data_IF_037514345148
#
_entry.id   IF_037514345148
#
_cell.length_a   1.000
_cell.length_b   1.000
_cell.length_c   1.000
_cell.angle_alpha   90.00
_cell.angle_beta   90.00
_cell.angle_gamma   90.00
#
_symmetry.space_group_name_H-M   'P 1'
#
loop_
_entity.id
_entity.type
_entity.pdbx_description
1 polymer ?
#
# COMPACT_ATOMS: atom_id res chain seq x y z
N UNK A 1 12.61 8.25 -13.82
CA UNK A 1 12.86 9.37 -14.82
C UNK A 1 12.76 10.99 -13.78
N UNK A 2 13.78 10.64 -13.08
CA UNK A 2 14.62 12.59 -11.99
C UNK A 2 15.59 11.32 -12.21
N UNK A 3 16.93 11.82 -12.93
CA UNK A 3 18.10 12.21 -12.57
C UNK A 3 18.66 13.46 -13.23
N UNK A 4 17.50 14.75 -12.77
CA UNK A 4 17.72 15.95 -13.63
C UNK A 4 19.16 16.33 -12.74
N UNK A 5 20.10 17.28 -13.02
CA UNK A 5 21.08 17.33 -12.89
C UNK A 5 20.26 18.03 -11.05
N UNK A 6 21.35 18.05 -10.03
CA UNK A 6 21.03 18.83 -8.65
C UNK A 6 20.05 18.40 -8.12
N UNK A 7 19.42 17.22 -8.39
CA UNK A 7 18.91 16.12 -7.36
C UNK A 7 19.49 14.98 -7.20
N UNK A 8 18.84 14.64 -5.96
CA UNK A 8 19.28 12.91 -5.43
C UNK A 8 17.79 11.95 -4.78
N UNK A 9 17.74 11.23 -5.45
CA UNK A 9 16.85 10.45 -4.61
C UNK A 9 16.79 9.14 -3.89
N UNK A 10 16.13 9.31 -2.49
CA UNK A 10 17.08 8.15 -1.91
C UNK A 10 15.72 7.50 -1.28
N UNK A 11 16.38 6.23 -0.80
CA UNK A 11 15.63 5.08 -0.39
C UNK A 11 16.11 4.57 1.41
N UNK A 12 15.92 4.72 2.18
CA UNK A 12 16.13 4.67 3.60
C UNK A 12 15.53 3.78 4.14
N UNK A 13 15.48 2.47 5.43
CA UNK A 13 15.02 1.70 6.45
C UNK A 13 14.23 2.56 7.26
N UNK A 14 13.57 1.79 8.25
CA UNK A 14 12.33 2.90 9.42
C UNK A 14 13.80 2.97 10.15
N UNK A 15 15.08 3.31 10.03
CA UNK A 15 15.97 3.46 11.11
C UNK A 15 16.18 5.09 10.84
N UNK A 16 16.33 5.60 9.17
CA UNK A 16 17.06 6.61 8.73
C UNK A 16 17.99 6.22 8.04
N UNK A 17 18.51 4.62 7.92
CA UNK A 17 19.70 4.21 7.14
C UNK A 17 19.62 4.54 5.89
N UNK A 18 20.13 5.05 4.76
CA UNK A 18 20.26 5.28 3.15
C UNK A 18 20.75 3.42 2.55
N UNK A 19 19.44 3.00 2.26
CA UNK A 19 19.73 2.15 1.27
C UNK A 19 20.12 1.77 -0.06
N UNK A 20 19.54 2.99 -0.93
CA UNK A 20 20.09 3.21 -2.61
C UNK A 20 19.66 4.93 -2.82
N UNK A 21 21.10 4.97 -3.23
CA UNK A 21 20.68 6.40 -3.74
C UNK A 21 20.85 6.32 -5.20
N UNK A 22 20.19 7.47 -5.76
CA UNK A 22 20.07 7.63 -7.49
C UNK A 22 20.48 8.93 -7.66
N UNK A 23 21.34 9.64 -8.24
CA UNK A 23 21.58 11.18 -8.43
C UNK A 23 23.06 10.77 -9.58
N UNK A 24 22.89 12.41 -10.13
CA UNK A 24 23.57 12.23 -11.44
C UNK A 24 24.99 12.27 -11.24
N UNK A 25 26.00 12.01 -11.81
CA UNK A 25 27.42 12.06 -11.70
C UNK A 25 28.09 12.96 -11.20
N UNK A 26 27.67 14.78 -11.89
CA UNK A 26 28.33 15.68 -11.78
C UNK A 26 27.65 15.79 -10.11
N UNK A 27 26.77 15.64 -9.47
CA UNK A 27 26.21 16.36 -8.47
C UNK A 27 26.63 14.99 -7.00
N UNK A 28 26.89 13.92 -7.43
CA UNK A 28 27.78 12.81 -6.52
C UNK A 28 28.39 13.26 -5.43
N UNK A 29 29.48 14.02 -5.68
CA UNK A 29 30.74 14.42 -5.13
C UNK A 29 30.11 15.54 -4.11
N UNK A 30 29.22 16.60 -3.98
CA UNK A 30 28.07 17.26 -3.31
C UNK A 30 27.55 16.76 -2.45
N UNK A 31 26.39 15.77 -2.83
CA UNK A 31 25.44 14.82 -1.29
C UNK A 31 26.71 14.21 -1.00
N UNK A 32 27.53 13.55 -1.51
CA UNK A 32 28.73 12.85 -0.56
C UNK A 32 29.42 13.94 0.66
N UNK A 33 29.50 15.22 -0.30
CA UNK A 33 30.55 16.43 1.26
C UNK A 33 29.00 16.58 2.03
N UNK A 34 28.16 16.25 1.78
CA UNK A 34 26.88 16.72 2.77
C UNK A 34 26.44 15.02 4.46
N UNK A 35 27.45 14.38 3.55
CA UNK A 35 27.26 13.24 3.97
C UNK A 35 26.08 12.10 3.95
N UNK A 36 25.15 12.55 2.64
CA UNK A 36 23.92 12.24 1.84
C UNK A 36 24.49 11.32 0.59
N UNK A 37 24.57 10.06 1.02
CA UNK A 37 25.36 8.75 0.47
C UNK A 37 24.49 7.88 1.00
N UNK A 38 24.50 6.21 -0.01
CA UNK A 38 24.26 5.06 0.39
C UNK A 38 25.02 4.83 1.87
N UNK A 39 24.72 3.95 3.02
CA UNK A 39 24.99 3.65 4.11
C UNK A 39 25.37 4.45 5.46
N UNK A 40 24.58 5.37 4.92
CA UNK A 40 25.03 7.19 5.88
C UNK A 40 23.30 7.17 6.03
N UNK A 41 23.83 6.71 8.23
CA UNK A 41 22.72 7.20 8.87
C UNK A 41 22.32 8.70 9.25
N UNK A 42 20.77 8.90 8.78
CA UNK A 42 20.37 10.57 8.32
C UNK A 42 18.79 10.61 9.84
N UNK A 43 18.82 9.70 10.37
CA UNK A 43 18.19 9.58 11.86
C UNK A 43 18.04 10.98 12.23
N UNK A 44 17.34 11.63 12.85
CA UNK A 44 17.45 12.03 14.01
C UNK A 44 17.96 12.58 14.73
N UNK A 45 18.31 11.46 16.02
CA UNK A 45 19.13 11.42 16.61
C UNK A 45 20.29 11.40 16.44
N UNK A 46 21.23 11.45 14.76
CA UNK A 46 22.62 11.64 14.28
C UNK A 46 22.73 12.60 13.72
N UNK A 47 21.74 13.20 13.03
CA UNK A 47 21.83 14.61 12.42
C UNK A 47 21.17 15.97 12.62
N UNK A 48 20.58 15.65 13.71
CA UNK A 48 19.03 16.48 14.62
C UNK A 48 18.09 16.54 13.28
N UNK A 49 17.26 18.03 13.36
CA UNK A 49 16.35 18.03 12.45
C UNK A 49 16.87 18.28 10.68
N UNK A 50 16.44 16.86 10.23
CA UNK A 50 16.46 16.64 8.69
C UNK A 50 15.42 16.40 8.04
N UNK A 51 15.12 16.31 6.31
CA UNK A 51 14.06 15.89 5.80
C UNK A 51 13.62 14.23 6.30
N UNK A 52 14.83 12.74 6.27
CA UNK A 52 14.40 11.77 6.52
C UNK A 52 14.19 11.31 8.05
N UNK A 53 14.96 11.65 8.85
CA UNK A 53 14.82 11.57 10.25
C UNK A 53 13.38 12.12 10.85
N UNK A 54 12.91 13.23 10.31
CA UNK A 54 12.28 13.92 10.65
C UNK A 54 10.81 13.69 10.01
N UNK A 55 11.08 13.19 9.26
CA UNK A 55 9.92 12.44 8.04
C UNK A 55 9.55 11.02 9.41
N UNK A 56 10.87 10.52 9.14
CA UNK A 56 9.94 8.91 10.57
C UNK A 56 9.35 9.11 11.58
N UNK A 57 9.92 10.15 11.92
CA UNK A 57 9.64 10.85 13.78
C UNK A 57 8.26 11.57 13.50
N UNK A 58 7.76 12.63 12.88
CA UNK A 58 6.86 12.59 12.39
C UNK A 58 5.60 11.88 11.70
N UNK A 59 5.76 10.11 11.16
CA UNK A 59 4.66 9.76 10.63
C UNK A 59 3.61 10.38 9.33
N UNK A 60 4.94 11.61 8.73
CA UNK A 60 3.96 12.31 7.82
C UNK A 60 4.89 13.10 6.41
N UNK A 61 4.78 12.95 5.95
CA UNK A 61 5.74 14.03 4.58
C UNK A 61 6.02 15.22 5.39
N UNK A 62 7.35 15.69 5.21
CA UNK A 62 8.03 16.62 5.52
C UNK A 62 8.45 17.37 4.42
N UNK A 63 8.71 18.75 4.52
CA UNK A 63 9.66 19.88 3.70
C UNK A 63 10.44 20.24 4.59
N UNK A 64 11.58 20.00 4.41
CA UNK A 64 12.84 20.60 5.10
C UNK A 64 13.52 21.76 3.66
N UNK A 65 13.44 23.04 4.08
CA UNK A 65 14.15 23.95 3.79
C UNK A 65 15.01 24.69 4.10
N UNK A 66 16.28 24.69 3.64
CA UNK A 66 17.61 25.38 3.85
C UNK A 66 17.91 25.45 5.35
N UNK A 67 17.83 26.20 5.75
CA UNK A 67 18.06 26.83 7.37
C UNK A 67 17.14 26.24 8.41
N UNK A 68 16.35 25.17 7.96
CA UNK A 68 15.47 23.90 8.91
C UNK A 68 16.18 23.38 8.65
N UNK A 69 17.15 22.80 8.64
CA UNK A 69 18.49 21.73 9.07
C UNK A 69 19.04 22.21 10.02
N UNK A 70 19.21 21.56 10.68
CA UNK A 70 19.84 22.10 12.19
C UNK A 70 21.22 21.77 11.74
N UNK A 71 21.92 21.24 11.03
CA UNK A 71 23.33 21.04 10.61
C UNK A 71 23.49 22.73 9.57
N UNK A 72 24.41 23.03 9.58
CA UNK A 72 25.29 24.05 8.53
C UNK A 72 25.65 23.41 7.78
N UNK A 73 25.85 22.20 7.48
CA UNK A 73 26.44 21.61 6.29
C UNK A 73 25.57 21.70 4.97
N UNK A 74 24.51 21.50 5.87
CA UNK A 74 22.78 20.53 4.61
C UNK A 74 22.32 22.16 4.82
N UNK A 75 22.26 23.18 5.32
CA UNK A 75 21.76 24.23 4.93
C UNK A 75 21.55 24.99 3.96
N UNK A 76 22.38 24.87 2.86
CA UNK A 76 22.42 24.60 1.29
C UNK A 76 21.20 24.00 0.50
N UNK A 77 20.38 22.64 1.25
CA UNK A 77 19.83 21.48 0.53
C UNK A 77 18.60 22.09 0.96
N UNK A 78 17.62 21.51 0.06
CA UNK A 78 16.25 21.05 0.53
C UNK A 78 14.98 19.76 -0.04
N UNK A 79 14.85 19.49 1.06
CA UNK A 79 14.33 17.85 1.50
C UNK A 79 13.18 17.92 0.94
N UNK A 80 12.31 16.76 0.51
CA UNK A 80 11.18 16.34 0.15
C UNK A 80 10.76 14.66 0.82
N UNK A 81 10.71 14.65 1.79
CA UNK A 81 10.14 12.86 2.41
C UNK A 81 8.95 12.42 2.36
N UNK A 82 8.84 11.36 2.39
CA UNK A 82 7.39 10.73 2.50
C UNK A 82 7.73 9.13 3.08
N UNK A 83 7.13 8.65 3.85
CA UNK A 83 7.24 7.76 5.32
C UNK A 83 6.52 6.82 3.91
N UNK A 84 6.91 5.38 3.67
CA UNK A 84 6.47 4.75 3.15
C UNK A 84 5.89 3.64 4.20
N UNK A 85 5.02 2.78 4.13
CA UNK A 85 3.75 2.03 5.24
C UNK A 85 4.58 0.64 5.15
N UNK A 86 4.59 -0.29 5.79
CA UNK A 86 4.26 -1.82 5.10
C UNK A 86 2.89 -2.23 5.47
N UNK A 87 2.98 -3.86 5.33
CA UNK A 87 1.72 -4.73 5.33
C UNK A 87 0.75 -4.40 6.63
N UNK A 88 1.74 -4.72 7.50
CA UNK A 88 1.33 -4.31 8.51
C UNK A 88 1.05 -3.16 8.83
N UNK A 89 0.97 -2.01 8.32
CA UNK A 89 0.43 -0.55 8.80
C UNK A 89 1.78 -0.13 9.78
N UNK A 90 2.96 -0.57 9.75
CA UNK A 90 4.16 0.33 10.68
C UNK A 90 4.94 1.22 9.38
N UNK A 91 5.72 1.85 9.30
CA UNK A 91 6.76 2.42 8.62
C UNK A 91 7.73 1.81 8.44
N UNK A 92 8.14 1.40 6.86
CA UNK A 92 9.55 0.49 7.10
C UNK A 92 10.32 1.00 6.22
N UNK A 93 10.16 2.55 5.79
CA UNK A 93 11.79 3.06 5.40
C UNK A 93 10.91 4.63 5.03
N UNK A 94 11.64 5.55 4.21
CA UNK A 94 11.17 7.07 4.23
C UNK A 94 11.88 7.05 2.50
N UNK A 95 11.38 7.36 1.59
CA UNK A 95 11.40 8.20 0.40
C UNK A 95 12.00 9.73 0.69
N UNK A 96 13.11 10.01 -0.02
CA UNK A 96 13.90 11.60 0.06
C UNK A 96 14.08 12.26 -1.54
N UNK A 97 13.70 12.95 -1.38
CA UNK A 97 14.45 13.65 -2.68
C UNK A 97 15.05 15.23 -2.04
N UNK A 98 16.45 15.10 -2.13
CA UNK A 98 17.20 16.30 -1.89
C UNK A 98 17.29 16.94 -3.00
N UNK A 99 17.44 18.59 -3.12
CA UNK A 99 17.94 19.31 -4.22
C UNK A 99 18.72 19.73 -3.51
N UNK A 100 20.03 19.65 -4.67
CA UNK A 100 21.13 21.11 -4.43
C UNK A 100 21.08 22.48 -5.14
N UNK A 101 20.02 22.80 -5.49
CA UNK A 101 19.57 23.70 -6.22
C UNK A 101 19.58 25.32 -5.80
N UNK A 102 19.69 26.18 -5.90
CA UNK A 102 19.43 27.34 -5.36
C UNK A 102 18.26 27.93 -5.72
N UNK A 103 17.32 27.48 -7.28
CA UNK A 103 16.65 28.19 -7.97
C UNK A 103 15.17 26.97 -7.71
N UNK A 104 15.27 26.46 -6.89
CA UNK A 104 14.21 25.75 -6.79
C UNK A 104 12.77 26.50 -6.18
N UNK A 105 12.02 26.82 -7.35
CA UNK A 105 10.48 27.35 -7.33
C UNK A 105 9.64 26.75 -6.50
N UNK A 106 8.54 27.31 -5.75
CA UNK A 106 7.73 26.65 -4.84
C UNK A 106 6.72 25.56 -5.65
N UNK A 107 6.34 26.07 -7.16
CA UNK A 107 6.06 24.78 -8.37
C UNK A 107 6.50 23.81 -8.42
N UNK A 108 7.74 23.97 -9.08
CA UNK A 108 8.11 22.60 -8.81
C UNK A 108 8.36 21.82 -7.19
N UNK A 109 9.01 22.44 -6.22
CA UNK A 109 9.01 21.58 -5.20
C UNK A 109 7.37 20.59 -4.91
N UNK A 110 6.31 21.75 -5.32
CA UNK A 110 5.17 20.78 -5.06
C UNK A 110 4.49 19.65 -6.37
N UNK A 111 5.15 19.60 -7.49
CA UNK A 111 5.38 18.56 -8.22
C UNK A 111 6.28 17.60 -7.55
N UNK A 112 7.71 17.56 -7.41
CA UNK A 112 8.29 16.38 -6.39
C UNK A 112 7.67 15.89 -5.39
N UNK A 113 6.89 16.93 -4.37
CA UNK A 113 6.13 16.72 -3.76
C UNK A 113 4.88 15.36 -4.09
N UNK A 114 3.80 15.41 -4.66
CA UNK A 114 3.51 15.06 -5.90
C UNK A 114 3.82 14.24 -5.73
N UNK A 115 5.00 13.80 -6.90
CA UNK A 115 5.52 12.29 -7.46
C UNK A 115 6.21 11.67 -6.62
N UNK A 116 6.87 12.47 -5.01
CA UNK A 116 7.31 11.34 -3.99
C UNK A 116 6.90 10.51 -3.51
N UNK A 117 5.35 11.42 -3.42
CA UNK A 117 3.82 10.56 -2.21
C UNK A 117 3.39 9.69 -3.37
N UNK A 118 3.32 9.58 -4.40
CA UNK A 118 2.77 8.59 -4.98
C UNK A 118 3.81 7.69 -5.43
N UNK A 119 5.15 7.44 -5.56
CA UNK A 119 5.97 6.25 -5.74
C UNK A 119 5.95 5.83 -4.22
N UNK A 120 5.90 6.72 -3.04
CA UNK A 120 5.74 6.17 -1.85
C UNK A 120 4.61 4.92 -1.83
N UNK A 121 3.34 5.78 -2.82
CA UNK A 121 2.18 4.57 -2.53
C UNK A 121 2.26 3.30 -3.43
N UNK A 122 3.41 3.66 -4.27
CA UNK A 122 3.77 2.75 -5.52
C UNK A 122 4.50 1.36 -4.47
N UNK A 123 5.05 2.35 -3.64
CA UNK A 123 6.18 0.66 -3.30
C UNK A 123 5.16 0.09 -2.12
N UNK A 124 4.34 0.66 -1.55
CA UNK A 124 2.95 0.03 -0.58
C UNK A 124 2.74 -1.07 -0.85
N UNK A 125 1.57 -0.56 -2.26
CA UNK A 125 1.00 -1.33 -2.89
C UNK A 125 1.82 -2.52 -3.49
N UNK A 126 3.01 -2.65 -4.08
CA UNK A 126 4.52 -4.02 -4.34
C UNK A 126 4.54 -4.44 -2.93
N UNK A 127 4.87 -3.60 -2.29
CA UNK A 127 5.31 -4.35 -0.61
C UNK A 127 4.06 -5.41 -0.23
N UNK A 128 2.80 -4.67 -0.47
CA UNK A 128 1.91 -5.80 0.46
C UNK A 128 1.26 -6.63 -0.58
N UNK A 129 1.65 -6.26 -1.99
CA UNK A 129 1.04 -7.74 -2.70
C UNK A 129 2.41 -8.36 -2.62
N UNK A 130 3.72 -8.20 -2.03
CA UNK A 130 4.67 -9.42 -1.77
C UNK A 130 4.30 -10.21 -0.37
N UNK A 131 4.12 -8.74 0.51
CA UNK A 131 3.33 -9.65 1.94
C UNK A 131 2.66 -10.56 2.00
N UNK A 132 1.99 -10.57 0.84
CA UNK A 132 0.44 -11.72 0.63
C UNK A 132 0.32 -12.57 -0.54
N UNK A 133 1.82 -12.83 -0.90
CA UNK A 133 1.32 -13.49 -1.74
C UNK A 133 0.26 -14.74 -2.30
N UNK A 134 -0.54 -15.06 -3.35
CA UNK A 134 -1.17 -16.16 -3.48
C UNK A 134 -2.64 -15.90 -2.79
N UNK A 135 -2.82 -14.75 -2.12
CA UNK A 135 -3.99 -14.12 -1.69
C UNK A 135 -4.67 -13.08 -2.46
N UNK A 136 -6.41 -13.36 -2.83
CA UNK A 136 -6.78 -13.18 -3.30
C UNK A 136 -7.01 -11.17 -3.43
N UNK A 137 -6.67 -10.33 -4.24
CA UNK A 137 -6.51 -8.54 -3.91
C UNK A 137 -8.10 -8.27 -4.33
N UNK A 138 -8.76 -7.74 -2.87
CA UNK A 138 -9.90 -6.77 -3.01
C UNK A 138 -9.48 -5.33 -3.07
N UNK A 139 -9.55 -4.51 -4.09
CA UNK A 139 -9.36 -3.32 -4.04
C UNK A 139 -10.97 -2.48 -3.98
N UNK A 140 -10.92 -1.25 -3.24
CA UNK A 140 -12.30 -0.74 -2.89
C UNK A 140 -11.70 0.18 -4.37
N UNK A 141 -12.74 1.17 -4.71
CA UNK A 141 -12.55 1.98 -5.71
C UNK A 141 -13.12 3.11 -4.74
N UNK A 142 -11.99 4.40 -4.19
CA UNK A 142 -12.46 5.12 -3.30
C UNK A 142 -12.15 6.95 -4.48
N UNK A 143 -13.18 7.49 -4.52
CA UNK A 143 -13.15 9.06 -5.37
C UNK A 143 -12.06 9.88 -4.58
N UNK A 144 -11.75 9.62 -3.56
CA UNK A 144 -10.58 10.60 -3.09
C UNK A 144 -9.33 9.63 -2.34
N UNK A 145 -7.70 10.40 -3.42
CA UNK A 145 -6.93 10.13 -2.82
C UNK A 145 -6.02 8.72 -3.22
N UNK A 146 -5.70 8.53 -4.44
CA UNK A 146 -4.92 7.69 -5.57
C UNK A 146 -4.21 6.75 -4.36
N UNK A 147 -4.17 6.54 -3.08
CA UNK A 147 -3.20 5.54 -2.52
C UNK A 147 -4.79 4.24 -2.34
N UNK A 148 -4.21 3.14 -2.65
CA UNK A 148 -4.93 1.74 -2.68
C UNK A 148 -5.48 1.42 -2.00
N UNK A 149 -6.92 1.15 -1.66
CA UNK A 149 -7.89 0.54 -0.69
C UNK A 149 -7.82 -0.56 -1.06
N UNK A 150 -6.35 -1.60 -0.37
CA UNK A 150 -6.57 -3.17 -0.69
C UNK A 150 -7.23 -4.11 0.62
N UNK A 151 -7.67 -4.92 0.44
CA UNK A 151 -7.82 -6.15 1.52
C UNK A 151 -6.88 -7.48 0.74
N UNK A 152 -6.38 -7.72 1.66
CA UNK A 152 -5.74 -9.64 1.04
C UNK A 152 -6.50 -10.72 1.91
N UNK A 153 -7.18 -11.34 0.83
CA UNK A 153 -8.06 -12.06 1.46
C UNK A 153 -7.70 -13.74 0.97
N UNK A 154 -8.34 -14.83 1.89
CA UNK A 154 -7.82 -16.23 1.38
C UNK A 154 -9.05 -16.81 0.99
N UNK A 155 -8.17 -18.37 0.78
CA UNK A 155 -9.01 -19.16 0.27
C UNK A 155 -10.65 -19.41 0.62
N UNK A 156 -10.65 -18.95 2.15
CA UNK A 156 -11.38 -19.74 3.02
C UNK A 156 -12.58 -18.37 2.92
N UNK A 157 -12.14 -17.24 1.86
CA UNK A 157 -13.02 -15.58 2.13
C UNK A 157 -12.62 -14.68 3.32
N UNK A 158 -11.67 -15.21 3.97
CA UNK A 158 -10.83 -14.07 5.31
C UNK A 158 -10.39 -13.31 4.72
N UNK A 159 -10.42 -11.74 4.97
CA UNK A 159 -9.23 -11.21 4.93
C UNK A 159 -8.35 -11.39 6.09
N UNK A 160 -7.06 -11.07 5.86
CA UNK A 160 -5.68 -11.67 6.66
C UNK A 160 -4.78 -10.46 6.11
N UNK A 161 -5.42 -9.47 5.55
CA UNK A 161 -4.32 -8.54 5.45
C UNK A 161 -5.30 -7.07 4.76
N UNK A 162 -4.60 -5.95 5.31
CA UNK A 162 -5.79 -4.43 4.80
C UNK A 162 -4.13 -3.27 4.85
N UNK A 163 -4.26 -2.87 3.62
CA UNK A 163 -3.43 -1.88 3.86
C UNK A 163 -3.62 -0.51 4.96
N UNK A 164 -2.76 0.38 4.71
CA UNK A 164 -3.10 1.71 6.21
C UNK A 164 -4.08 2.13 5.73
N UNK A 165 -4.83 2.55 4.72
CA UNK A 165 -5.98 3.43 4.43
C UNK A 165 -7.57 2.62 4.66
N UNK A 166 -6.81 1.17 3.78
CA UNK A 166 -8.28 0.16 4.21
C UNK A 166 -8.55 0.02 5.73
N UNK A 167 -7.35 -0.14 6.65
CA UNK A 167 -7.51 -0.18 8.07
C UNK A 167 -7.98 0.98 8.40
N UNK A 168 -7.90 2.38 8.07
CA UNK A 168 -8.80 3.35 8.45
C UNK A 168 -9.72 3.18 8.16
N UNK A 169 -10.25 2.90 6.91
CA UNK A 169 -11.83 3.20 6.40
C UNK A 169 -12.58 1.98 6.96
N UNK A 170 -11.90 0.72 7.03
CA UNK A 170 -12.72 -0.05 7.66
C UNK A 170 -12.84 -0.26 9.44
N UNK A 171 -12.20 0.73 9.83
CA UNK A 171 -11.94 1.13 11.42
C UNK A 171 -11.24 -0.05 12.16
N UNK A 172 -10.30 -0.51 11.95
CA UNK A 172 -9.57 -1.61 12.07
C UNK A 172 -8.40 -1.07 12.46
N UNK A 173 -7.59 -1.80 13.71
CA UNK A 173 -6.30 -1.73 13.99
C UNK A 173 -5.23 -0.99 13.06
N UNK A 174 -4.54 0.28 13.54
CA UNK A 174 -3.62 0.91 12.97
C UNK A 174 -2.49 0.32 12.43
N UNK A 175 -2.33 -0.66 12.92
CA UNK A 175 -0.79 -0.91 12.97
C UNK A 175 -1.35 -2.68 13.99
N UNK A 176 0.29 -3.23 13.37
CA UNK A 176 0.11 -4.87 13.60
C UNK A 176 0.21 -5.78 12.73
N UNK A 177 -0.31 -6.62 13.50
CA UNK A 177 -0.77 -8.62 12.71
C UNK A 177 -2.08 -8.09 12.52
N UNK A 178 -2.65 -8.69 11.55
CA UNK A 178 -3.92 -8.52 11.31
C UNK A 178 -4.89 -9.80 12.01
N UNK A 179 -5.65 -9.55 12.52
CA UNK A 179 -6.42 -10.96 13.37
C UNK A 179 -7.65 -11.32 11.77
N UNK A 180 -7.61 -12.18 11.45
CA UNK A 180 -8.15 -12.87 10.28
C UNK A 180 -9.92 -12.38 10.74
N UNK A 181 -10.46 -12.14 9.20
CA UNK A 181 -11.90 -11.33 9.91
C UNK A 181 -13.02 -12.00 8.45
N UNK A 182 -13.82 -12.69 8.07
CA UNK A 182 -14.96 -12.88 7.47
C UNK A 182 -14.35 -11.42 6.47
N UNK A 183 -15.03 -11.60 4.54
CA UNK A 183 -14.20 -10.46 3.95
C UNK A 183 -15.95 -10.12 4.09
N UNK A 184 -17.20 -10.77 3.98
CA UNK A 184 -18.81 -10.12 3.84
C UNK A 184 -19.09 -9.10 5.33
N UNK A 185 -17.95 -9.56 6.87
CA UNK A 185 -18.30 -8.64 7.77
C UNK A 185 -17.71 -7.27 7.65
N UNK A 186 -16.25 -7.24 6.83
CA UNK A 186 -15.91 -6.17 6.34
C UNK A 186 -16.67 -4.72 5.67
N UNK A 187 -17.31 -5.43 4.14
CA UNK A 187 -18.03 -5.28 3.57
C UNK A 187 -19.22 -5.19 3.46
N UNK A 188 -19.68 -4.79 4.76
CA UNK A 188 -20.88 -4.46 5.19
C UNK A 188 -22.58 -5.22 4.33
N UNK A 189 -22.07 -6.71 3.90
CA UNK A 189 -23.06 -7.15 3.33
C UNK A 189 -24.27 -7.96 3.99
N UNK A 190 -24.63 -7.12 5.00
CA UNK A 190 -25.51 -7.76 5.65
C UNK A 190 -27.12 -7.94 5.38
N UNK A 191 -27.07 -7.28 4.37
CA UNK A 191 -28.69 -7.25 4.11
C UNK A 191 -28.86 -8.77 2.97
N UNK A 192 -28.21 -9.90 2.84
CA UNK A 192 -28.05 -11.48 2.46
C UNK A 192 -28.57 -12.71 3.63
N UNK A 193 -28.82 -13.60 2.74
CA UNK A 193 -28.98 -14.65 3.56
C UNK A 193 -28.15 -15.13 4.22
N UNK A 194 -28.75 -16.28 5.32
CA UNK A 194 -27.33 -16.58 7.03
C UNK A 194 -26.34 -16.98 6.23
N UNK A 195 -25.19 -17.37 6.32
CA UNK A 195 -23.76 -17.03 6.22
C UNK A 195 -23.90 -18.66 5.14
N UNK A 196 -24.42 -19.76 5.85
CA UNK A 196 -24.26 -20.55 5.07
C UNK A 196 -25.26 -21.02 4.03
N UNK A 197 -26.43 -20.47 3.98
CA UNK A 197 -27.43 -20.31 2.95
C UNK A 197 -26.96 -19.50 2.00
N UNK A 198 -25.62 -18.41 1.77
CA UNK A 198 -24.77 -17.73 1.45
C UNK A 198 -23.76 -18.14 0.64
N UNK A 199 -22.99 -18.96 1.38
CA UNK A 199 -22.06 -19.66 1.07
C UNK A 199 -22.70 -20.80 -0.22
N UNK A 200 -24.19 -21.90 0.02
CA UNK A 200 -24.16 -22.30 -0.58
C UNK A 200 -24.75 -21.96 -2.11
N UNK A 201 -25.95 -20.81 -1.75
CA UNK A 201 -25.69 -20.19 -3.27
C UNK A 201 -25.24 -19.61 -4.12
N UNK A 202 -23.77 -19.11 -3.71
CA UNK A 202 -22.66 -18.95 -4.24
C UNK A 202 -21.78 -20.04 -5.13
N UNK A 203 -22.00 -21.50 -4.39
CA UNK A 203 -21.28 -22.33 -4.93
C UNK A 203 -21.99 -23.21 -5.98
N UNK A 204 -23.44 -22.84 -5.98
CA UNK A 204 -24.19 -23.64 -6.96
C UNK A 204 -24.74 -22.55 -7.84
N UNK A 205 -24.27 -21.32 -7.72
CA UNK A 205 -24.36 -19.93 -8.91
C UNK A 205 -23.35 -20.68 -10.00
N UNK A 206 -21.97 -20.56 -9.47
CA UNK A 206 -20.77 -20.77 -9.77
C UNK A 206 -20.47 -22.22 -10.41
N UNK A 207 -20.83 -23.30 -9.77
CA UNK A 207 -21.27 -24.42 -10.82
C UNK A 207 -22.09 -24.25 -12.09
N UNK A 208 -23.39 -24.02 -11.76
CA UNK A 208 -24.25 -23.39 -12.68
C UNK A 208 -23.43 -22.58 -14.09
N UNK A 209 -22.73 -21.77 -13.30
CA UNK A 209 -22.03 -20.98 -14.40
C UNK A 209 -21.13 -21.26 -15.04
N UNK A 210 -20.41 -22.41 -14.72
CA UNK A 210 -19.06 -22.78 -15.09
C UNK A 210 -19.80 -24.11 -16.27
N UNK A 211 -20.75 -24.53 -15.81
CA UNK A 211 -21.66 -25.61 -16.50
C UNK A 211 -22.39 -24.98 -18.17
N UNK A 212 -21.98 -23.55 -18.24
CA UNK A 212 -22.94 -23.14 -19.05
C UNK A 212 -24.73 -23.45 -18.92
N UNK A 213 -25.55 -23.52 -17.97
CA UNK A 213 -26.65 -23.39 -17.11
C UNK A 213 -27.15 -25.27 -16.99
N UNK A 214 -25.95 -26.23 -17.23
CA UNK A 214 -26.60 -27.40 -17.28
C UNK A 214 -26.51 -28.03 -16.16
N UNK A 215 -27.77 -27.60 -15.41
CA UNK A 215 -27.86 -28.58 -14.42
C UNK A 215 -27.25 -29.99 -13.99
N UNK A 216 -27.15 -31.15 -14.77
CA UNK A 216 -26.55 -31.89 -14.65
C UNK A 216 -24.72 -32.19 -14.68
N UNK A 217 -24.50 -31.56 -15.50
CA UNK A 217 -22.82 -30.91 -15.28
C UNK A 217 -22.71 -30.04 -13.75
N UNK A 218 -23.16 -29.33 -13.87
CA UNK A 218 -23.21 -28.59 -12.27
C UNK A 218 -23.46 -29.42 -11.20
N UNK A 219 -24.19 -30.40 -10.94
CA UNK A 219 -24.60 -31.21 -9.81
C UNK A 219 -23.57 -32.38 -10.11
N UNK A 220 -22.75 -32.98 -11.03
CA UNK A 220 -21.99 -33.35 -11.12
C UNK A 220 -20.63 -33.01 -10.25
N UNK A 221 -20.32 -31.40 -10.73
CA UNK A 221 -18.91 -30.80 -10.46
C UNK A 221 -19.43 -30.70 -8.85
N UNK A 222 -20.42 -30.35 -8.01
CA UNK A 222 -21.05 -30.33 -6.65
C UNK A 222 -20.42 -31.51 -6.07
N UNK A 223 -20.10 -32.67 -6.97
CA UNK A 223 -20.38 -33.95 -5.65
C UNK A 223 -21.95 -34.43 -5.36
N UNK A 224 -22.96 -33.62 -6.05
CA UNK A 224 -24.61 -34.22 -5.80
C UNK A 224 -25.11 -34.69 -6.74
N UNK A 225 -26.80 -35.64 -6.53
CA UNK A 225 -26.77 -35.65 -7.33
C UNK A 225 -28.05 -34.77 -8.03
N UNK A 226 -28.67 -35.12 -9.33
CA UNK A 226 -29.08 -33.85 -9.74
C UNK A 226 -30.35 -33.40 -9.24
N UNK A 227 -31.35 -34.34 -8.51
CA UNK A 227 -32.71 -34.03 -7.97
C UNK A 227 -32.20 -33.11 -6.34
N UNK A 228 -31.25 -33.36 -5.67
CA UNK A 228 -30.67 -32.66 -4.76
C UNK A 228 -30.60 -31.36 -5.17
N UNK A 229 -29.93 -30.91 -6.39
CA UNK A 229 -29.36 -29.72 -6.66
C UNK A 229 -30.67 -29.17 -7.07
N UNK A 230 -31.80 -29.58 -7.93
CA UNK A 230 -33.01 -28.97 -8.18
C UNK A 230 -33.55 -28.31 -6.74
N UNK A 231 -33.63 -29.34 -5.54
CA UNK A 231 -34.24 -28.77 -4.33
C UNK A 231 -33.43 -28.04 -3.54
N UNK A 232 -31.77 -27.64 -4.16
CA UNK A 232 -31.14 -26.68 -3.13
C UNK A 232 -31.74 -25.17 -4.33
N UNK A 233 -31.62 -25.37 -5.34
CA UNK A 233 -32.00 -24.10 -6.24
C UNK A 233 -33.44 -23.18 -5.94
N UNK A 234 -33.87 -24.62 -5.92
CA UNK A 234 -36.05 -23.76 -5.23
C UNK A 234 -35.35 -23.30 -3.85
N UNK A 235 -34.59 -23.94 -2.56
CA UNK A 235 -34.25 -23.85 -1.75
C UNK A 235 -34.10 -21.75 -1.28
N UNK A 236 -32.91 -22.21 -2.18
CA UNK A 236 -32.28 -20.82 -2.34
C UNK A 236 -32.57 -19.72 -2.90
N UNK A 237 -33.97 -19.39 -4.12
CA UNK A 237 -34.32 -18.84 -4.70
C UNK A 237 -33.45 -18.81 -6.19
N UNK A 238 -32.95 -19.76 -6.84
CA UNK A 238 -32.12 -19.86 -7.82
C UNK A 238 -32.92 -20.01 -9.28
N UNK A 239 -33.30 -19.29 -10.53
CA UNK A 239 -34.56 -19.58 -11.12
C UNK A 239 -33.42 -20.50 -12.43
N UNK A 240 -34.37 -20.97 -12.85
CA UNK A 240 -33.48 -21.88 -14.14
C UNK A 240 -33.43 -20.47 -15.30
N UNK A 241 -32.93 -20.37 -15.95
CA UNK A 241 -32.89 -19.85 -16.89
C UNK A 241 -32.34 -20.66 -18.08
#
# INVERSE_FOLDING_TARGET
LVGLSGCAVLLTDSEGIVLEQRVGSGDEPVFRGWGLHNGADWSEEREGTNGIGTCLAERRRVIIHRDEHFLVRNTAMSCIDAPVYGADGRIIAAIDVSSARVEQTEGFNRLIAAQLVQTARAIEEANFHAAYEGARMLRADTDEDDAAVLLAVDGDDLVIGATRKARRIFGLAAEGAFAPRPAADLLGRDDGPTGFEKAERAAVIRALSRASGNVSAAARALGIGRATLYRRMKRLGIADS
#
